data_IF_132560150070
#
_entry.id   IF_132560150070
#
_cell.length_a   1.000
_cell.length_b   1.000
_cell.length_c   1.000
_cell.angle_alpha   90.00
_cell.angle_beta   90.00
_cell.angle_gamma   90.00
#
_symmetry.space_group_name_H-M   'P 1'
#
loop_
_entity.id
_entity.type
_entity.pdbx_description
1 polymer ?
#
# COMPACT_ATOMS: atom_id res chain seq x y z
N UNK A 1 17.98 -26.30 -35.82
CA UNK A 1 17.30 -24.97 -35.16
C UNK A 1 15.76 -25.56 -34.58
N UNK A 2 16.40 -25.30 -33.49
CA UNK A 2 15.52 -25.68 -32.19
C UNK A 2 14.75 -24.71 -31.85
N UNK A 3 13.40 -25.01 -31.70
CA UNK A 3 12.26 -23.58 -31.91
C UNK A 3 12.36 -23.47 -30.53
N UNK A 4 12.60 -22.31 -29.43
CA UNK A 4 12.09 -21.78 -28.20
C UNK A 4 10.54 -21.66 -27.99
N UNK A 5 10.01 -22.57 -28.08
CA UNK A 5 8.60 -22.51 -27.43
C UNK A 5 8.82 -23.10 -25.87
N UNK A 6 8.44 -22.10 -25.07
CA UNK A 6 7.34 -21.84 -23.67
C UNK A 6 7.79 -20.79 -22.73
N UNK A 7 8.18 -20.14 -23.07
CA UNK A 7 8.52 -18.73 -22.02
C UNK A 7 7.60 -17.83 -21.81
N UNK A 8 6.70 -18.00 -23.02
CA UNK A 8 5.39 -16.96 -23.22
C UNK A 8 4.28 -16.98 -21.94
N UNK A 9 3.94 -18.61 -21.74
CA UNK A 9 2.74 -18.25 -20.59
C UNK A 9 3.07 -18.06 -19.56
N UNK A 10 4.48 -18.73 -19.27
CA UNK A 10 4.38 -18.67 -17.49
C UNK A 10 5.06 -16.85 -17.04
N UNK A 11 5.34 -16.20 -17.86
CA UNK A 11 5.72 -14.99 -17.88
C UNK A 11 4.43 -14.18 -17.95
N UNK A 12 3.57 -14.45 -18.78
CA UNK A 12 2.49 -14.07 -18.29
C UNK A 12 0.98 -14.62 -17.41
N UNK A 13 1.40 -15.26 -16.98
CA UNK A 13 0.79 -15.47 -15.90
C UNK A 13 1.35 -14.99 -14.37
N UNK A 14 2.52 -14.75 -14.49
CA UNK A 14 3.05 -13.81 -13.50
C UNK A 14 2.78 -12.29 -13.96
N UNK A 15 2.26 -11.56 -14.58
CA UNK A 15 1.88 -10.49 -14.81
C UNK A 15 0.82 -10.66 -14.85
N UNK A 16 0.05 -11.57 -15.45
CA UNK A 16 -1.88 -11.22 -14.62
C UNK A 16 -1.86 -11.48 -13.30
N UNK A 17 -0.83 -12.60 -12.07
CA UNK A 17 -0.75 -12.44 -11.16
C UNK A 17 -0.31 -11.34 -10.40
N UNK A 18 0.82 -10.45 -10.78
CA UNK A 18 1.15 -8.91 -10.50
C UNK A 18 0.32 -8.02 -10.83
N UNK A 19 -0.69 -8.05 -11.69
CA UNK A 19 -2.02 -7.15 -11.93
C UNK A 19 -2.98 -7.41 -10.81
N UNK A 20 -3.79 -8.19 -10.83
CA UNK A 20 -4.52 -9.06 -9.61
C UNK A 20 -4.06 -8.15 -8.26
N UNK A 21 -2.51 -8.64 -7.93
CA UNK A 21 -2.43 -8.15 -6.45
C UNK A 21 -2.33 -6.24 -6.28
N UNK A 22 -1.79 -5.67 -7.28
CA UNK A 22 -2.13 -4.24 -7.57
C UNK A 22 -3.47 -3.73 -7.49
N UNK A 23 -4.43 -4.62 -8.23
CA UNK A 23 -5.83 -4.08 -7.89
C UNK A 23 -6.27 -4.59 -6.39
N UNK A 24 -5.96 -5.24 -5.95
CA UNK A 24 -6.28 -6.28 -4.96
C UNK A 24 -5.51 -4.96 -3.63
N UNK A 25 -4.58 -4.72 -4.03
CA UNK A 25 -3.62 -3.57 -2.51
C UNK A 25 -4.72 -2.18 -2.59
N UNK A 26 -5.40 -2.17 -3.56
CA UNK A 26 -5.99 -0.53 -4.21
C UNK A 26 -7.29 -0.90 -2.97
N UNK A 27 -7.60 -2.35 -2.89
CA UNK A 27 -8.87 -2.10 -2.17
C UNK A 27 -9.10 -2.18 -0.73
N UNK A 28 -7.94 -2.37 -0.21
CA UNK A 28 -7.68 -2.38 1.52
C UNK A 28 -8.02 -3.16 2.30
N UNK A 29 -9.46 -2.79 3.14
CA UNK A 29 -9.73 -3.64 3.82
C UNK A 29 -11.23 -4.16 2.91
N UNK A 30 -11.60 -3.66 1.93
CA UNK A 30 -12.41 -4.06 0.77
C UNK A 30 -13.78 -3.33 0.95
N UNK A 31 -14.19 -3.22 -0.58
CA UNK A 31 -15.32 -2.31 -0.93
C UNK A 31 -16.34 -2.09 0.42
N UNK A 32 -16.78 -3.13 0.90
CA UNK A 32 -17.95 -2.85 2.03
C UNK A 32 -17.15 -1.81 3.00
N UNK A 33 -16.49 -2.29 4.12
CA UNK A 33 -15.28 -1.32 4.68
C UNK A 33 -15.06 0.40 4.30
N UNK A 34 -14.77 0.01 3.14
CA UNK A 34 -14.93 1.78 2.04
C UNK A 34 -15.88 2.32 2.26
N UNK A 35 -17.00 1.62 1.80
CA UNK A 35 -18.30 2.19 2.10
C UNK A 35 -18.63 2.89 3.34
N UNK A 36 -18.75 2.00 4.52
CA UNK A 36 -18.60 2.69 5.96
C UNK A 36 -17.81 3.44 5.93
N UNK A 37 -16.64 3.44 5.74
CA UNK A 37 -16.06 4.93 5.97
C UNK A 37 -16.23 5.80 5.33
N UNK A 38 -17.18 6.30 4.25
CA UNK A 38 -17.35 7.02 3.13
C UNK A 38 -18.70 7.82 3.52
N UNK A 39 -19.85 6.50 4.32
CA UNK A 39 -20.88 6.88 4.90
C UNK A 39 -20.25 7.88 6.57
N UNK A 40 -19.49 7.93 6.78
CA UNK A 40 -19.05 8.26 8.36
C UNK A 40 -18.73 10.03 7.64
N UNK A 41 -18.32 10.37 6.23
CA UNK A 41 -18.03 11.65 5.82
C UNK A 41 -16.21 11.15 5.34
N UNK A 42 -15.81 10.92 5.72
CA UNK A 42 -14.58 10.12 5.78
C UNK A 42 -13.78 9.43 4.51
N UNK A 43 -12.57 10.23 3.87
CA UNK A 43 -12.19 9.60 2.91
C UNK A 43 -10.93 8.36 3.64
N UNK A 44 -10.57 7.27 2.72
CA UNK A 44 -9.93 6.50 2.78
C UNK A 44 -8.13 6.76 2.93
N UNK A 45 -7.68 6.11 3.46
CA UNK A 45 -5.98 6.25 3.50
C UNK A 45 -5.70 6.96 2.16
N UNK A 46 -6.16 6.05 1.11
CA UNK A 46 -5.10 6.55 -0.73
C UNK A 46 -6.09 7.57 -0.95
N UNK A 47 -6.80 7.37 -0.67
CA UNK A 47 -8.05 8.97 -1.07
C UNK A 47 -7.23 10.43 -0.39
N UNK A 48 -7.03 9.86 0.92
CA UNK A 48 -6.23 11.27 1.43
C UNK A 48 -5.01 11.50 0.81
N UNK A 49 -4.13 10.43 0.84
CA UNK A 49 -2.41 10.86 0.11
C UNK A 49 -2.81 11.20 -1.66
N UNK A 50 -3.56 10.66 -2.28
CA UNK A 50 -3.96 11.34 -3.36
C UNK A 50 -4.32 12.83 -3.30
N UNK A 51 -5.28 12.97 -2.63
CA UNK A 51 -5.38 14.62 -2.33
C UNK A 51 -4.03 15.46 -2.11
N UNK A 52 -3.45 14.71 -1.12
CA UNK A 52 -2.14 15.74 -0.43
C UNK A 52 -1.06 15.42 -1.76
N UNK A 53 -0.84 14.81 -2.65
CA UNK A 53 -0.02 15.15 -3.63
C UNK A 53 -0.19 15.69 -4.61
N UNK A 54 0.72 16.12 -5.55
CA UNK A 54 0.90 16.66 -6.51
C UNK A 54 0.40 15.37 -7.88
N UNK A 55 -0.70 15.53 -8.67
CA UNK A 55 -1.15 14.71 -9.83
C UNK A 55 -0.03 13.69 -10.25
N UNK A 56 0.18 12.52 -10.39
CA UNK A 56 0.49 11.59 -10.49
C UNK A 56 2.15 11.69 -10.05
N UNK A 57 2.04 12.06 -9.20
CA UNK A 57 3.78 11.74 -8.71
C UNK A 57 3.87 10.76 -7.49
N UNK A 58 2.51 9.98 -7.01
CA UNK A 58 2.57 9.54 -5.82
C UNK A 58 3.35 7.93 -6.52
N UNK A 59 4.31 7.42 -6.04
CA UNK A 59 5.05 6.23 -5.47
C UNK A 59 4.72 5.14 -4.05
N UNK A 60 4.14 4.36 -4.42
CA UNK A 60 4.11 3.77 -3.41
C UNK A 60 5.25 2.36 -2.92
N UNK A 61 5.43 2.22 -2.06
CA UNK A 61 6.66 1.48 -1.18
C UNK A 61 5.74 0.65 -0.34
N UNK A 62 5.94 -0.80 -0.10
CA UNK A 62 5.70 -1.74 0.55
C UNK A 62 4.31 -1.85 0.07
N UNK A 63 3.67 -1.91 -0.89
CA UNK A 63 2.18 -2.30 -1.16
C UNK A 63 2.01 -3.60 -1.21
N UNK A 64 2.96 -4.82 -1.44
CA UNK A 64 2.83 -6.05 -1.28
C UNK A 64 2.82 -6.93 0.10
N UNK A 65 3.50 -5.87 1.05
CA UNK A 65 3.59 -6.52 2.34
C UNK A 65 2.43 -6.54 3.21
N UNK A 66 2.24 -8.03 4.03
CA UNK A 66 1.15 -8.54 4.68
C UNK A 66 2.13 -8.54 6.17
N UNK A 67 0.99 -8.31 7.29
CA UNK A 67 1.39 -9.16 8.91
C UNK A 67 1.79 -10.82 8.64
N UNK A 68 2.18 -10.57 9.87
CA UNK A 68 2.91 -12.09 10.23
C UNK A 68 2.39 -12.86 11.18
N UNK A 69 0.95 -11.92 11.74
CA UNK A 69 0.73 -12.38 12.87
C UNK A 69 -0.34 -13.66 12.53
N UNK A 70 -0.08 -14.58 13.35
CA UNK A 70 -1.00 -15.52 13.10
C UNK A 70 -2.17 -16.21 14.56
N UNK A 71 -2.13 -15.63 15.44
CA UNK A 71 -2.98 -15.45 16.82
C UNK A 71 -4.52 -14.82 16.11
N UNK A 72 -5.53 -15.43 16.61
CA UNK A 72 -7.00 -15.06 17.01
C UNK A 72 -7.79 -15.52 15.44
N UNK A 73 -6.41 -16.64 14.86
CA UNK A 73 -7.03 -16.72 13.21
C UNK A 73 -6.68 -15.28 12.23
N UNK A 74 -5.95 -14.52 12.57
CA UNK A 74 -5.16 -13.63 12.17
C UNK A 74 -4.49 -13.93 10.59
N UNK A 75 -4.00 -15.26 10.85
CA UNK A 75 -3.31 -16.15 9.65
C UNK A 75 -4.35 -16.55 8.41
N UNK A 76 -5.67 -15.98 8.70
CA UNK A 76 -6.69 -16.14 7.54
C UNK A 76 -7.14 -14.99 6.77
N UNK A 77 -6.99 -13.98 7.36
CA UNK A 77 -6.79 -12.53 7.28
C UNK A 77 -5.95 -12.06 6.87
N UNK A 78 -6.04 -11.55 5.92
CA UNK A 78 -3.97 -10.94 4.90
C UNK A 78 -4.74 -9.80 3.45
N UNK A 79 -4.06 -8.45 4.22
CA UNK A 79 -5.02 -7.41 3.48
C UNK A 79 -2.97 -6.58 2.76
N UNK A 80 -3.09 -6.47 1.80
CA UNK A 80 -2.02 -6.38 0.71
C UNK A 80 -1.76 -4.66 1.55
N UNK A 81 -0.65 -4.82 1.99
CA UNK A 81 -0.13 -3.43 2.38
C UNK A 81 -0.24 -2.91 3.70
N UNK A 82 -0.68 -4.01 4.49
CA UNK A 82 -0.76 -4.23 5.95
C UNK A 82 -1.57 -3.04 6.41
N UNK A 83 -2.36 -2.19 6.29
CA UNK A 83 -3.40 -1.56 7.07
C UNK A 83 -2.66 0.50 7.26
N UNK A 84 -1.33 0.51 6.03
CA UNK A 84 -0.62 1.13 6.20
C UNK A 84 0.08 1.50 4.41
N UNK A 85 -0.40 3.29 4.03
CA UNK A 85 0.05 3.02 2.68
C UNK A 85 1.17 3.72 2.73
N UNK A 86 2.11 3.60 2.52
CA UNK A 86 3.74 4.28 2.40
C UNK A 86 4.36 4.42 1.43
N UNK A 87 4.86 5.92 1.19
CA UNK A 87 5.58 5.99 -0.65
C UNK A 87 6.02 7.54 -0.28
N UNK A 88 6.19 7.65 -1.34
CA UNK A 88 6.96 9.22 -1.86
C UNK A 88 6.36 9.76 -2.75
N UNK A 89 6.10 11.28 -3.15
CA UNK A 89 5.19 12.06 -4.36
C UNK A 89 6.10 13.20 -3.86
N UNK A 90 5.39 14.48 -4.71
CA UNK A 90 5.78 15.41 -4.68
C UNK A 90 4.11 16.43 -4.23
N UNK A 91 4.61 17.88 -3.36
CA UNK A 91 4.05 18.23 -2.51
C UNK A 91 4.11 20.24 -3.44
N UNK A 92 3.38 20.53 -4.10
CA UNK A 92 3.91 21.65 -4.94
C UNK A 92 5.26 22.10 -5.19
N UNK A 93 5.41 20.77 -6.04
CA UNK A 93 6.73 20.72 -6.43
C UNK A 93 7.75 20.13 -5.82
N UNK A 94 7.57 19.91 -4.79
CA UNK A 94 8.73 19.16 -3.29
C UNK A 94 8.93 17.78 -3.15
N UNK A 95 9.65 17.38 -3.12
CA UNK A 95 9.44 15.77 -2.21
C UNK A 95 9.13 15.48 -0.90
N UNK A 96 8.24 14.70 -1.07
CA UNK A 96 7.56 14.76 0.52
C UNK A 96 7.40 13.10 0.62
N UNK A 97 7.89 12.35 1.67
CA UNK A 97 7.62 11.03 2.28
C UNK A 97 5.89 11.07 3.06
N UNK A 98 5.44 9.86 3.02
CA UNK A 98 3.80 10.01 3.58
C UNK A 98 3.81 8.51 3.80
N UNK A 99 3.07 8.36 5.06
CA UNK A 99 2.37 7.46 5.42
C UNK A 99 1.17 7.64 5.87
N UNK A 100 0.34 6.73 5.75
CA UNK A 100 -1.45 6.84 6.07
C UNK A 100 -1.97 5.61 6.74
N UNK A 101 -2.19 5.95 7.54
CA UNK A 101 -2.93 4.32 8.35
C UNK A 101 -4.44 4.32 7.97
N UNK A 102 -4.51 2.78 6.82
CA UNK A 102 -5.98 2.66 6.76
C UNK A 102 -6.88 2.00 7.74
N UNK A 103 -7.89 2.89 8.24
CA UNK A 103 -9.23 2.25 9.14
C UNK A 103 -9.96 1.34 8.47
N UNK A 104 -9.93 1.28 6.86
CA UNK A 104 -10.65 -0.04 6.73
C UNK A 104 -9.73 -1.66 7.04
N UNK A 105 -8.54 -1.50 8.03
CA UNK A 105 -7.88 -2.67 7.78
C UNK A 105 -7.45 -2.59 9.23
N UNK A 106 -8.48 -3.61 9.56
CA UNK A 106 -7.86 -3.80 11.11
C UNK A 106 -8.40 -2.69 12.15
N UNK A 107 -9.21 -1.59 11.48
CA UNK A 107 -9.57 -0.72 12.55
C UNK A 107 -8.22 0.75 12.53
N UNK A 108 -7.25 0.10 11.87
CA UNK A 108 -5.76 1.07 11.83
C UNK A 108 -5.06 0.71 12.93
N UNK A 109 -5.08 -0.65 13.67
CA UNK A 109 -4.20 -1.17 14.36
C UNK A 109 -3.10 -1.37 13.98
N UNK A 110 -1.61 -1.17 14.78
CA UNK A 110 -0.26 -0.98 14.90
C UNK A 110 0.09 -2.59 14.84
N UNK A 111 0.44 -3.02 13.84
CA UNK A 111 1.38 -4.53 13.56
C UNK A 111 2.79 -4.07 13.12
N UNK A 112 3.49 -5.26 13.49
CA UNK A 112 4.92 -5.31 13.49
C UNK A 112 5.33 -5.09 12.65
N UNK A 113 4.95 -5.43 11.24
CA UNK A 113 4.85 -4.95 10.15
C UNK A 113 4.55 -3.56 8.99
N UNK A 114 3.61 -3.14 10.09
CA UNK A 114 2.88 -1.93 9.65
C UNK A 114 3.71 -0.60 10.50
N UNK A 115 4.09 -0.76 11.32
CA UNK A 115 5.61 -0.17 12.04
C UNK A 115 6.83 -0.12 11.38
N UNK A 116 7.00 -1.34 10.51
CA UNK A 116 8.46 -1.27 10.08
C UNK A 116 8.57 -0.62 8.57
N UNK A 117 6.71 -0.58 8.16
CA UNK A 117 6.63 -0.15 7.15
C UNK A 117 7.01 1.53 7.41
N UNK A 118 6.05 2.10 8.38
CA UNK A 118 6.42 3.34 8.39
C UNK A 118 7.81 3.66 9.00
N UNK A 119 8.51 3.13 9.88
CA UNK A 119 10.20 3.28 9.98
C UNK A 119 11.11 3.04 8.95
N UNK A 120 10.75 2.00 7.72
CA UNK A 120 11.43 2.23 6.83
C UNK A 120 11.35 3.46 5.69
N UNK A 121 9.72 4.20 6.23
CA UNK A 121 9.61 5.55 5.12
C UNK A 121 10.30 6.56 5.66
N UNK A 122 10.23 6.81 7.12
CA UNK A 122 10.62 8.01 7.86
C UNK A 122 12.28 7.60 7.73
N UNK A 123 13.40 6.57 7.62
CA UNK A 123 14.22 6.64 7.71
C UNK A 123 14.85 7.04 5.86
N UNK A 124 13.92 6.91 5.09
CA UNK A 124 13.91 6.95 3.21
C UNK A 124 13.98 8.54 3.61
N UNK A 125 13.08 9.23 4.35
CA UNK A 125 13.14 10.83 3.87
C UNK A 125 14.17 11.70 4.77
N UNK A 126 14.55 11.10 5.96
CA UNK A 126 15.65 11.13 6.20
C UNK A 126 17.73 11.28 6.01
N UNK A 127 17.22 10.07 5.13
CA UNK A 127 18.39 9.70 4.36
C UNK A 127 18.24 10.92 3.17
N UNK A 128 17.49 10.92 2.58
CA UNK A 128 16.62 12.43 1.51
C UNK A 128 16.56 13.70 1.97
N UNK A 129 17.01 13.58 3.40
CA UNK A 129 16.61 15.26 3.58
C UNK A 129 15.41 15.73 2.88
N UNK A 130 14.09 15.55 3.50
CA UNK A 130 12.83 15.00 2.90
C UNK A 130 11.43 15.14 3.74
N UNK A 131 10.93 16.49 4.24
CA UNK A 131 9.52 16.16 5.43
C UNK A 131 8.99 14.60 4.99
N UNK A 132 8.13 14.44 6.41
CA UNK A 132 7.44 12.95 6.35
C UNK A 132 6.05 13.90 6.73
N UNK A 133 5.47 13.21 6.34
CA UNK A 133 4.07 13.44 6.84
C UNK A 133 3.01 12.09 7.23
N UNK A 134 2.85 12.52 7.87
CA UNK A 134 1.52 10.88 9.03
C UNK A 134 0.49 11.59 8.92
#
# INVERSE_FOLDING_TARGET
>A
MTKRKHKEPILQSRYDELHRKNEEALTGGGAKRIEQQHAKGKLTARERVQLLMDEGTFEELGKFVMHRATDFGLDKEHYLGDGVITGYGKVNGRLVYVFSQDFTVFGGSLSETHAEKIVKIMELAMKNGAPIIG
#
